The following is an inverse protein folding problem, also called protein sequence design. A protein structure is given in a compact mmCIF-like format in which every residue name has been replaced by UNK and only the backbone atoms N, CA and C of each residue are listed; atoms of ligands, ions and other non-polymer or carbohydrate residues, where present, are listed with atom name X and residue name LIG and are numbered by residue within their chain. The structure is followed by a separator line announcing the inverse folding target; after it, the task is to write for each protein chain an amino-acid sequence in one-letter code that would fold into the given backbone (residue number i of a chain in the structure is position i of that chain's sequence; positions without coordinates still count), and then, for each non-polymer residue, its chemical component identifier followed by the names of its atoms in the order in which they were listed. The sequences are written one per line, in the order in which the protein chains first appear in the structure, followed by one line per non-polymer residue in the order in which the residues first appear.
data_IF_895827259181
#
_entry.id   IF_895827259181
#
_cell.length_a   1.000
_cell.length_b   1.000
_cell.length_c   1.000
_cell.angle_alpha   90.00
_cell.angle_beta   90.00
_cell.angle_gamma   90.00
#
_symmetry.space_group_name_H-M   'P 1'
#
loop_
_entity.id
_entity.type
_entity.pdbx_description
1 polymer ?
#
# COMPACT_ATOMS: atom_id res chain seq x y z
N UNK A 1 -0.19 20.42 -22.41
CA UNK A 1 -1.30 19.56 -22.59
C UNK A 1 -0.05 18.39 -21.84
N UNK A 2 -0.32 17.80 -20.64
CA UNK A 2 1.17 16.56 -20.28
C UNK A 2 -0.11 15.81 -19.79
N UNK A 3 -0.66 14.79 -20.86
CA UNK A 3 -0.75 13.03 -21.14
C UNK A 3 0.08 12.10 -20.25
N UNK A 4 0.49 12.37 -19.01
CA UNK A 4 1.16 11.28 -18.30
C UNK A 4 -0.70 10.23 -17.73
N UNK A 5 -1.44 10.14 -18.41
CA UNK A 5 -2.03 9.18 -17.89
C UNK A 5 -1.60 7.68 -18.39
N UNK A 6 -1.07 7.08 -17.33
CA UNK A 6 -0.11 5.46 -17.98
C UNK A 6 -0.72 4.33 -16.93
N UNK A 7 -1.38 4.12 -17.43
CA UNK A 7 -1.71 2.58 -16.46
C UNK A 7 -0.72 2.33 -16.11
N UNK A 8 0.31 1.92 -16.11
CA UNK A 8 1.59 1.20 -15.72
C UNK A 8 2.23 2.49 -14.87
N UNK A 9 2.04 3.28 -14.80
CA UNK A 9 2.39 4.57 -13.62
C UNK A 9 1.13 4.40 -12.74
N UNK A 10 0.33 4.24 -12.35
CA UNK A 10 -0.62 4.13 -11.52
C UNK A 10 -0.71 2.76 -10.89
N UNK A 11 -0.18 1.60 -11.52
CA UNK A 11 0.18 0.81 -10.73
C UNK A 11 1.74 0.25 -10.25
N UNK A 12 2.55 1.09 -10.59
CA UNK A 12 4.08 1.68 -9.90
C UNK A 12 3.47 2.44 -8.77
N UNK A 13 2.51 3.41 -9.42
CA UNK A 13 2.36 4.29 -7.79
C UNK A 13 1.57 3.19 -6.49
N UNK A 14 0.91 2.62 -6.78
CA UNK A 14 -0.22 1.65 -6.12
C UNK A 14 0.58 0.51 -5.41
N UNK A 15 1.54 0.32 -5.99
CA UNK A 15 2.38 -0.76 -5.72
C UNK A 15 3.84 -0.09 -4.62
N UNK A 16 4.06 1.30 -4.79
CA UNK A 16 5.16 1.39 -4.34
C UNK A 16 4.51 3.04 -3.09
N UNK A 17 3.85 3.09 -2.84
CA UNK A 17 3.50 3.80 -1.95
C UNK A 17 3.02 3.59 -1.04
N UNK A 18 2.52 2.15 -0.92
CA UNK A 18 2.02 0.91 0.29
C UNK A 18 3.33 0.86 0.97
N UNK A 19 4.38 0.59 0.50
CA UNK A 19 5.77 0.30 0.88
C UNK A 19 6.24 0.99 1.57
N UNK A 20 6.22 2.21 0.67
CA UNK A 20 6.96 3.55 1.34
C UNK A 20 5.93 3.76 2.48
N UNK A 21 4.64 3.58 2.89
CA UNK A 21 4.17 3.61 4.21
C UNK A 21 4.72 2.95 5.16
N UNK A 22 5.29 1.71 5.04
CA UNK A 22 5.66 0.53 5.48
C UNK A 22 6.65 1.06 6.25
N UNK A 23 7.43 1.07 5.37
CA UNK A 23 9.18 1.14 5.57
C UNK A 23 8.93 2.69 6.18
N UNK A 24 8.53 3.68 5.82
CA UNK A 24 8.55 4.92 6.69
C UNK A 24 7.56 5.21 8.38
N UNK A 25 6.89 4.01 8.32
CA UNK A 25 6.09 3.82 9.73
C UNK A 25 7.32 3.11 10.61
N UNK A 26 8.30 2.08 10.17
CA UNK A 26 9.21 1.23 10.35
C UNK A 26 10.35 2.28 10.98
N UNK A 27 10.97 3.10 10.00
CA UNK A 27 12.05 3.93 10.51
C UNK A 27 11.46 5.06 11.03
N UNK A 28 10.22 5.45 11.48
CA UNK A 28 10.17 6.32 12.19
C UNK A 28 9.87 5.99 13.60
N UNK A 29 9.35 4.70 14.00
CA UNK A 29 8.78 4.29 15.11
C UNK A 29 9.44 3.01 15.70
N UNK A 30 10.24 2.10 14.71
CA UNK A 30 11.16 0.69 15.05
C UNK A 30 12.42 1.17 14.61
N UNK A 31 12.66 2.45 14.03
CA UNK A 31 14.71 2.49 13.68
C UNK A 31 15.54 2.09 14.98
N UNK A 32 14.67 1.48 15.74
CA UNK A 32 16.18 0.91 16.76
C UNK A 32 16.23 -0.16 17.16
N UNK A 33 15.04 -1.07 16.03
CA UNK A 33 15.35 -2.48 16.32
C UNK A 33 15.64 -3.19 15.01
N UNK A 34 15.87 -4.35 14.56
CA UNK A 34 16.02 -4.97 13.51
C UNK A 34 14.97 -5.27 12.62
N UNK A 35 14.97 -5.37 11.13
CA UNK A 35 14.02 -5.75 10.35
C UNK A 35 13.22 -6.69 10.94
N UNK A 36 14.14 -7.88 11.30
CA UNK A 36 13.66 -9.24 11.94
C UNK A 36 13.07 -9.15 12.87
N UNK A 37 13.08 -8.17 14.09
CA UNK A 37 13.03 -7.84 14.96
C UNK A 37 11.26 -7.19 14.74
N UNK A 38 11.30 -6.57 14.06
CA UNK A 38 10.07 -5.33 14.14
C UNK A 38 9.16 -6.47 13.32
N UNK A 39 9.07 -7.68 12.19
CA UNK A 39 8.51 -8.41 11.53
C UNK A 39 7.84 -9.33 12.52
N UNK A 40 8.73 -10.06 13.77
CA UNK A 40 8.44 -10.74 14.91
C UNK A 40 7.14 -9.91 15.65
N UNK A 41 7.53 -8.17 15.86
CA UNK A 41 6.71 -7.92 16.86
C UNK A 41 5.56 -7.93 16.09
N UNK A 42 5.45 -7.50 15.09
CA UNK A 42 4.40 -7.11 14.16
C UNK A 42 3.43 -8.58 14.21
N UNK A 43 4.15 -9.75 14.07
CA UNK A 43 3.25 -10.94 13.98
C UNK A 43 2.96 -11.66 15.06
N UNK A 44 3.67 -10.68 15.92
CA UNK A 44 2.99 -11.36 17.38
C UNK A 44 1.79 -9.97 17.56
N UNK A 45 1.74 -8.89 17.62
CA UNK A 45 0.83 -8.12 17.80
C UNK A 45 -0.41 -6.95 16.37
N UNK A 46 -1.47 -8.05 16.81
CA UNK A 46 -2.48 -7.74 15.87
C UNK A 46 -2.94 -6.44 15.94
N UNK A 47 -2.66 -5.60 17.10
CA UNK A 47 -2.91 -4.08 16.67
C UNK A 47 -2.02 -3.16 16.27
N UNK A 48 -0.56 -3.92 16.32
CA UNK A 48 0.30 -2.87 15.31
C UNK A 48 0.08 -3.39 13.79
N UNK A 49 -0.34 -4.73 13.81
CA UNK A 49 -0.92 -4.90 12.12
C UNK A 49 -1.74 -3.99 11.68
N UNK A 50 -2.99 -3.91 11.99
CA UNK A 50 -3.60 -2.68 11.62
C UNK A 50 -3.31 -1.63 12.22
N UNK A 51 -2.53 -1.08 12.53
CA UNK A 51 -2.31 0.36 13.11
C UNK A 51 -1.36 0.84 11.62
N UNK A 52 -0.69 -0.07 10.93
CA UNK A 52 0.36 -0.03 9.96
C UNK A 52 -0.38 -0.81 8.53
N UNK A 53 -1.25 -1.58 8.27
CA UNK A 53 -2.37 -1.64 7.69
C UNK A 53 -3.40 -0.30 7.16
N UNK A 54 -4.33 0.10 8.17
CA UNK A 54 -4.72 1.52 7.98
C UNK A 54 -4.11 2.29 7.42
N UNK A 55 -3.11 3.29 7.86
CA UNK A 55 -2.41 4.25 6.87
C UNK A 55 -1.71 3.38 5.50
N UNK A 56 -1.79 2.38 5.19
CA UNK A 56 -1.09 2.04 3.94
C UNK A 56 -2.49 2.26 2.73
N UNK A 57 -3.91 1.64 3.20
CA UNK A 57 -5.02 1.49 2.89
C UNK A 57 -5.81 2.97 2.28
N UNK A 58 -5.54 3.75 3.58
CA UNK A 58 -5.93 5.23 3.80
C UNK A 58 -5.34 5.74 2.29
N UNK A 59 -3.68 5.35 2.60
CA UNK A 59 -2.95 6.21 1.27
C UNK A 59 -3.38 6.20 -0.37
N UNK A 60 -3.83 4.24 -0.10
CA UNK A 60 -4.43 3.95 -1.78
C UNK A 60 -5.13 4.99 -1.90
N UNK A 61 -6.56 4.84 -0.99
CA UNK A 61 -7.65 5.58 -1.05
C UNK A 61 -7.41 7.29 -1.69
N UNK A 62 -6.83 7.66 -0.84
CA UNK A 62 -6.27 9.32 -1.01
C UNK A 62 -6.13 9.20 -2.43
N UNK A 63 -4.70 8.49 -2.88
CA UNK A 63 -4.00 8.88 -4.41
C UNK A 63 -4.70 8.16 -5.51
N UNK A 64 -5.98 7.50 -5.19
CA UNK A 64 -7.06 7.19 -6.15
C UNK A 64 -7.93 7.86 -6.53
N UNK A 65 -8.56 8.73 -5.20
CA UNK A 65 -9.38 10.17 -5.24
C UNK A 65 -8.78 11.44 -6.15
N UNK A 66 -7.24 11.62 -5.88
CA UNK A 66 -6.49 12.66 -6.19
C UNK A 66 -6.38 12.25 -7.83
N UNK A 67 -6.26 11.06 -8.23
CA UNK A 67 -5.94 10.72 -9.62
C UNK A 67 -7.06 10.81 -10.30
N UNK A 68 -8.20 10.09 -9.60
CA UNK A 68 -9.63 10.16 -10.46
C UNK A 68 -10.00 11.46 -10.86
N UNK A 69 -9.85 12.48 -9.85
CA UNK A 69 -10.58 13.93 -9.49
C UNK A 69 -9.81 14.66 -10.69
N UNK A 70 -8.17 14.27 -10.85
CA UNK A 70 -7.60 14.93 -12.16
C UNK A 70 -7.50 14.55 -13.14
N UNK A 71 -8.57 13.91 -13.59
CA UNK A 71 -9.11 13.46 -14.91
C UNK A 71 -8.12 12.16 -15.60
N UNK A 72 -7.46 11.43 -14.61
CA UNK A 72 -6.31 10.60 -15.21
C UNK A 72 -6.31 9.03 -14.92
N UNK A 73 -8.07 8.58 -15.71
CA UNK A 73 -8.33 7.40 -15.47
C UNK A 73 -7.73 6.34 -15.76
N UNK A 74 -6.77 6.29 -16.65
CA UNK A 74 -5.66 5.08 -16.43
C UNK A 74 -4.90 5.08 -15.44
N UNK A 75 -4.74 5.92 -15.14
CA UNK A 75 -3.69 5.79 -13.75
C UNK A 75 -4.42 5.53 -12.52
N UNK A 76 -5.55 6.21 -12.05
CA UNK A 76 -6.50 5.63 -11.06
C UNK A 76 -6.94 4.41 -11.08
N UNK A 77 -6.98 4.18 -12.41
CA UNK A 77 -7.37 2.25 -12.35
C UNK A 77 -6.34 1.51 -12.06
N UNK A 78 -4.79 2.42 -12.81
CA UNK A 78 -3.98 1.11 -12.32
C UNK A 78 -3.39 0.89 -10.65
N UNK A 79 -3.59 2.28 -10.07
CA UNK A 79 -3.72 2.13 -8.33
C UNK A 79 -4.73 1.20 -8.36
N UNK A 80 -6.07 1.24 -8.19
CA UNK A 80 -6.76 0.23 -8.07
C UNK A 80 -7.07 -1.10 -8.06
N UNK A 81 -6.14 -1.65 -9.59
CA UNK A 81 -5.92 -2.62 -9.83
C UNK A 81 -4.84 -3.33 -8.93
N UNK A 82 -3.63 -2.16 -8.52
CA UNK A 82 -2.83 -3.10 -7.65
C UNK A 82 -3.34 -3.15 -6.25
N UNK A 83 -4.23 -2.55 -5.95
CA UNK A 83 -4.98 -2.58 -4.56
C UNK A 83 -5.36 -4.09 -4.71
N UNK A 84 -6.03 -4.09 -5.60
CA UNK A 84 -7.08 -5.18 -5.60
C UNK A 84 -6.24 -6.55 -5.85
N UNK A 85 -5.24 -6.71 -6.41
CA UNK A 85 -3.94 -7.61 -6.45
C UNK A 85 -3.34 -8.04 -4.85
N UNK A 86 -3.27 -7.00 -4.08
CA UNK A 86 -2.78 -7.09 -3.23
C UNK A 86 -4.12 -7.23 -2.39
N UNK A 87 -5.05 -7.16 -2.08
CA UNK A 87 -6.19 -8.05 -1.32
C UNK A 87 -6.58 -9.47 -1.48
N UNK A 88 -6.39 -9.59 -2.87
CA UNK A 88 -6.70 -10.79 -3.31
C UNK A 88 -5.61 -11.92 -2.81
N UNK A 89 -4.39 -11.40 -3.08
CA UNK A 89 -3.19 -11.91 -2.92
C UNK A 89 -3.65 -12.04 -0.50
N UNK A 90 -3.84 -11.29 -0.60
CA UNK A 90 -4.03 -11.79 1.08
C UNK A 90 -5.36 -12.42 1.61
N UNK A 91 -6.02 -11.99 0.77
CA UNK A 91 -7.02 -13.29 0.93
C UNK A 91 -6.64 -14.97 0.67
N UNK A 92 -6.45 -14.93 -0.46
CA UNK A 92 -5.58 -16.28 -0.79
C UNK A 92 -5.04 -16.47 0.37
N UNK A 93 -3.95 -15.82 0.80
CA UNK A 93 -2.67 -16.35 1.85
C UNK A 93 -3.66 -16.70 3.09
N UNK A 94 -4.63 -16.07 3.65
CA UNK A 94 -5.24 -16.39 4.49
C UNK A 94 -6.30 -17.44 4.75
N UNK A 95 -6.86 -17.62 3.33
CA UNK A 95 -7.11 -19.29 3.29
C UNK A 95 -6.16 -20.21 2.52
N UNK A 96 -5.54 -20.37 2.42
CA UNK A 96 -4.47 -21.80 1.94
C UNK A 96 -3.72 -21.95 3.46
N UNK A 97 -3.14 -20.57 3.95
CA UNK A 97 -2.65 -20.84 5.04
C UNK A 97 -3.13 -20.28 6.54
#
# INVERSE_FOLDING_TARGET
MRNKDNYILGLTIGAVLPLLSFFGYYYWKFSLFTFGEFIELLSQNKSLVTALSIPCLLLNIVLFTIFINGRKDKTAKGIFIASIIYALSALIFKFLF
#
